data_IF_479375850749
#
_entry.id   IF_479375850749
#
_cell.length_a   1.000
_cell.length_b   1.000
_cell.length_c   1.000
_cell.angle_alpha   90.00
_cell.angle_beta   90.00
_cell.angle_gamma   90.00
#
_symmetry.space_group_name_H-M   'P 1'
#
loop_
_entity.id
_entity.type
_entity.pdbx_description
1 polymer ?
#
# COMPACT_ATOMS: atom_id res chain seq x y z
N UNK A 1 14.46 -5.36 -5.66
CA UNK A 1 15.30 -4.54 -4.06
C UNK A 1 13.31 -4.87 -3.82
N UNK A 2 13.44 -5.21 -2.57
CA UNK A 2 12.12 -4.79 -1.93
C UNK A 2 12.57 -4.23 -0.33
N UNK A 3 12.49 -3.21 0.08
CA UNK A 3 12.46 -2.67 1.56
C UNK A 3 10.97 -3.15 2.01
N UNK A 4 11.14 -4.14 3.17
CA UNK A 4 9.80 -4.47 3.27
C UNK A 4 9.92 -3.78 5.35
N UNK A 5 9.09 -4.50 6.22
CA UNK A 5 9.28 -4.00 7.73
C UNK A 5 9.73 -5.32 8.01
N UNK A 6 10.59 -6.67 7.40
CA UNK A 6 11.06 -7.59 7.85
C UNK A 6 12.71 -7.79 6.86
N UNK A 7 12.58 -6.24 6.54
CA UNK A 7 14.80 -6.25 6.15
C UNK A 7 14.30 -6.40 4.44
N UNK A 8 15.80 -6.17 3.80
CA UNK A 8 15.88 -6.39 2.26
C UNK A 8 15.42 -7.87 1.86
N UNK A 9 14.23 -7.89 1.10
CA UNK A 9 13.94 -9.22 0.29
C UNK A 9 14.89 -9.33 -1.02
N UNK A 10 15.58 -10.28 -0.85
CA UNK A 10 16.37 -10.81 -2.00
C UNK A 10 15.01 -11.63 -2.74
N UNK A 11 14.68 -11.22 -4.29
CA UNK A 11 13.47 -12.21 -4.50
C UNK A 11 14.99 -13.08 -5.74
N UNK A 12 14.80 -14.09 -6.14
CA UNK A 12 15.01 -14.48 -7.03
C UNK A 12 13.87 -14.48 -8.09
N UNK A 13 14.36 -14.21 -9.21
CA UNK A 13 13.47 -13.53 -10.16
C UNK A 13 13.65 -14.02 -11.93
N UNK A 14 12.62 -14.18 -12.83
CA UNK A 14 12.86 -14.53 -14.36
C UNK A 14 12.15 -13.62 -14.69
N UNK A 15 12.31 -13.29 -16.17
CA UNK A 15 11.07 -12.64 -17.29
C UNK A 15 11.92 -13.05 -18.24
N UNK A 16 10.54 -13.68 -19.30
CA UNK A 16 10.48 -14.05 -20.49
C UNK A 16 9.61 -13.44 -21.51
N UNK A 17 9.82 -13.49 -22.36
CA UNK A 17 9.17 -12.83 -23.58
C UNK A 17 7.96 -14.39 -24.04
N UNK A 18 6.76 -13.57 -23.28
CA UNK A 18 5.62 -14.58 -24.28
C UNK A 18 4.22 -14.32 -25.04
N UNK A 19 3.90 -15.16 -25.60
CA UNK A 19 2.55 -15.15 -26.32
C UNK A 19 1.31 -15.91 -25.29
N UNK A 20 0.30 -14.92 -24.91
CA UNK A 20 -0.71 -15.25 -24.02
C UNK A 20 -1.63 -16.04 -25.00
N UNK A 21 -2.85 -17.11 -24.72
CA UNK A 21 -3.56 -17.64 -25.47
C UNK A 21 -4.83 -16.88 -24.38
N UNK A 22 -5.99 -16.26 -25.77
CA UNK A 22 -7.30 -15.85 -25.69
C UNK A 22 -8.12 -16.48 -26.33
N UNK A 23 -9.15 -16.83 -25.88
CA UNK A 23 -10.00 -17.32 -26.71
C UNK A 23 -9.65 -18.61 -27.84
N UNK A 24 -8.82 -19.39 -27.30
CA UNK A 24 -7.69 -21.11 -28.12
C UNK A 24 -6.96 -20.21 -29.19
N UNK A 25 -6.38 -18.72 -28.86
CA UNK A 25 -5.58 -17.80 -30.18
C UNK A 25 -4.79 -17.27 -29.75
N UNK A 26 -3.64 -17.59 -29.93
CA UNK A 26 -2.34 -17.10 -29.63
C UNK A 26 -2.76 -15.29 -29.82
N UNK A 27 -2.18 -14.57 -28.54
CA UNK A 27 -1.92 -12.81 -28.92
C UNK A 27 -1.12 -12.77 -29.63
N UNK A 28 -1.61 -12.06 -30.80
CA UNK A 28 -0.90 -11.14 -31.15
C UNK A 28 0.79 -9.89 -30.82
N UNK A 29 0.06 -9.44 -29.67
CA UNK A 29 1.02 -9.37 -28.70
C UNK A 29 1.91 -9.80 -28.15
N UNK A 30 3.05 -10.01 -28.23
CA UNK A 30 3.90 -10.65 -26.71
C UNK A 30 3.80 -9.71 -25.80
N UNK A 31 3.94 -10.14 -24.58
CA UNK A 31 3.92 -9.78 -23.18
C UNK A 31 5.19 -10.03 -21.89
N UNK A 32 5.50 -9.55 -21.29
CA UNK A 32 6.87 -10.19 -19.97
C UNK A 32 5.83 -10.88 -19.44
N UNK A 33 6.23 -12.54 -19.08
CA UNK A 33 6.02 -13.07 -17.96
C UNK A 33 6.88 -12.88 -17.08
N UNK A 34 6.99 -12.67 -15.59
CA UNK A 34 8.04 -12.50 -14.64
C UNK A 34 7.36 -13.74 -13.30
N UNK A 35 8.16 -13.74 -13.14
CA UNK A 35 7.97 -15.34 -12.36
C UNK A 35 9.48 -14.61 -11.20
N UNK A 36 8.43 -14.71 -10.46
CA UNK A 36 9.59 -14.56 -8.89
C UNK A 36 9.03 -15.08 -7.48
N UNK A 37 10.47 -15.92 -7.25
CA UNK A 37 10.16 -16.44 -6.22
C UNK A 37 10.51 -15.53 -4.36
N UNK A 38 9.14 -15.48 -3.68
CA UNK A 38 8.97 -15.09 -2.43
C UNK A 38 9.20 -15.64 -1.52
N UNK A 39 10.04 -16.04 -0.61
CA UNK A 39 10.16 -17.05 0.75
C UNK A 39 9.58 -18.57 -0.43
N UNK A 40 8.80 -19.16 -0.22
CA UNK A 40 7.91 -20.07 -0.26
C UNK A 40 7.05 -20.40 -1.36
N UNK A 41 6.61 -19.28 -2.16
CA UNK A 41 5.53 -19.11 -2.99
C UNK A 41 6.24 -18.10 -4.61
N UNK A 42 5.79 -19.00 -5.20
CA UNK A 42 6.10 -18.82 -7.03
C UNK A 42 4.92 -17.78 -7.18
N UNK A 43 5.39 -16.78 -7.93
CA UNK A 43 4.28 -15.38 -8.48
C UNK A 43 4.70 -15.30 -9.40
N UNK A 44 3.53 -15.30 -10.25
CA UNK A 44 3.28 -14.82 -11.91
C UNK A 44 2.87 -13.68 -11.98
N UNK A 45 3.41 -12.68 -12.61
CA UNK A 45 2.89 -11.73 -13.69
C UNK A 45 2.55 -11.35 -14.97
N UNK A 46 1.99 -10.92 -15.37
CA UNK A 46 2.00 -10.89 -16.83
C UNK A 46 2.19 -9.00 -16.90
N UNK A 47 3.25 -8.54 -17.91
CA UNK A 47 3.24 -6.55 -18.01
C UNK A 47 3.47 -6.61 -19.49
N UNK A 48 2.88 -5.52 -19.91
CA UNK A 48 2.28 -5.16 -20.83
C UNK A 48 3.93 -4.16 -21.28
N UNK A 49 4.99 -3.85 -20.50
CA UNK A 49 6.21 -3.38 -20.40
C UNK A 49 6.85 -3.37 -21.89
N UNK A 50 7.15 -2.40 -22.32
CA UNK A 50 8.42 -2.18 -23.72
C UNK A 50 9.19 -3.79 -23.33
N UNK A 51 9.97 -3.94 -24.85
CA UNK A 51 10.67 -5.23 -25.16
C UNK A 51 12.30 -5.00 -24.61
N UNK A 52 12.38 -3.54 -24.37
CA UNK A 52 13.88 -3.44 -23.48
C UNK A 52 13.81 -3.02 -22.13
N UNK A 53 12.72 -3.41 -21.27
CA UNK A 53 12.62 -3.02 -20.15
C UNK A 53 13.69 -4.37 -18.75
N UNK A 54 14.21 -3.35 -18.77
CA UNK A 54 15.18 -4.25 -17.85
C UNK A 54 14.49 -5.45 -16.40
N UNK A 55 14.81 -5.89 -16.00
CA UNK A 55 14.33 -7.10 -15.29
C UNK A 55 14.07 -6.75 -14.00
N UNK A 56 15.01 -5.82 -13.67
CA UNK A 56 14.83 -5.17 -12.09
C UNK A 56 13.40 -3.93 -12.11
N UNK A 57 13.35 -3.55 -13.13
CA UNK A 57 11.67 -2.60 -13.35
C UNK A 57 10.85 -3.43 -13.29
N UNK A 58 11.04 -4.34 -14.45
CA UNK A 58 9.72 -5.20 -14.09
C UNK A 58 9.53 -6.51 -12.87
N UNK A 59 10.72 -6.68 -12.21
CA UNK A 59 10.60 -6.95 -10.51
C UNK A 59 9.96 -6.02 -9.89
N UNK A 60 10.21 -4.61 -9.68
CA UNK A 60 9.91 -3.63 -9.35
C UNK A 60 8.51 -3.77 -9.34
N UNK A 61 7.72 -3.31 -10.55
CA UNK A 61 6.47 -3.37 -10.49
C UNK A 61 5.64 -4.32 -10.39
N UNK A 62 5.98 -5.44 -10.14
CA UNK A 62 5.47 -7.01 -9.54
C UNK A 62 5.30 -6.65 -8.48
N UNK A 63 5.81 -6.03 -7.87
CA UNK A 63 6.34 -5.64 -6.13
C UNK A 63 5.26 -4.57 -6.09
N UNK A 64 5.30 -3.97 -6.54
CA UNK A 64 3.96 -2.93 -6.54
C UNK A 64 2.59 -3.07 -6.33
N UNK A 65 2.62 -4.19 -6.19
CA UNK A 65 0.99 -4.29 -5.99
C UNK A 65 0.14 -4.53 -5.41
N UNK A 66 1.57 -4.64 -3.67
CA UNK A 66 1.21 -4.54 -2.73
C UNK A 66 0.69 -2.93 -1.97
N UNK A 67 1.42 -2.41 -2.60
CA UNK A 67 0.92 -1.00 -2.43
C UNK A 67 0.15 -0.60 -2.84
N UNK A 68 -0.45 -0.80 -3.55
CA UNK A 68 -2.00 -0.71 -4.02
C UNK A 68 -2.63 -1.13 -3.29
N UNK A 69 -2.92 -2.62 -3.20
CA UNK A 69 -3.67 -3.17 -2.27
C UNK A 69 -4.10 -2.26 -1.21
N UNK A 70 -2.29 -2.32 -0.60
CA UNK A 70 -2.43 -1.40 0.72
C UNK A 70 -3.10 0.13 0.47
N UNK A 71 -3.15 0.77 -0.48
CA UNK A 71 -4.06 2.28 -0.53
C UNK A 71 -5.19 1.94 -0.64
N UNK A 72 -5.94 1.24 -1.25
CA UNK A 72 -6.98 0.41 -1.61
C UNK A 72 -7.83 0.43 -0.02
N UNK A 73 -6.85 -0.50 0.90
CA UNK A 73 -7.45 -1.12 2.27
C UNK A 73 -7.83 0.29 3.02
N UNK A 74 -6.29 1.45 3.07
CA UNK A 74 -6.36 2.48 3.74
C UNK A 74 -7.54 3.49 2.99
N UNK A 75 -7.83 3.68 1.51
CA UNK A 75 -8.82 4.08 1.58
C UNK A 75 -10.12 3.65 1.89
N UNK A 76 -10.34 2.20 2.32
CA UNK A 76 -11.91 1.47 2.74
C UNK A 76 -12.12 2.08 4.07
N UNK A 77 -10.77 1.99 4.91
CA UNK A 77 -10.98 1.95 6.32
C UNK A 77 -10.68 3.05 6.79
N UNK A 78 -10.27 4.60 6.64
CA UNK A 78 -9.41 5.88 6.99
C UNK A 78 -10.91 7.13 6.07
N UNK A 79 -11.00 6.31 5.23
CA UNK A 79 -11.87 7.47 4.24
C UNK A 79 -12.98 7.44 3.69
N UNK A 80 -13.26 6.36 3.91
CA UNK A 80 -14.83 5.55 3.59
C UNK A 80 -15.64 5.75 2.08
N UNK A 81 -14.33 4.79 1.60
CA UNK A 81 -14.41 4.49 0.17
C UNK A 81 -15.37 3.00 0.07
N UNK A 82 -14.86 2.64 0.89
CA UNK A 82 -16.60 1.16 1.05
C UNK A 82 -17.99 1.71 1.75
N UNK A 83 -17.69 3.07 1.98
CA UNK A 83 -18.84 3.42 2.81
C UNK A 83 -19.96 4.23 2.02
N UNK A 84 -20.10 4.07 1.01
CA UNK A 84 -21.23 4.22 -0.03
C UNK A 84 -22.97 4.11 -0.26
N UNK A 85 -23.63 4.51 0.46
CA UNK A 85 -24.99 3.94 0.01
C UNK A 85 -26.06 4.38 -1.13
N UNK A 86 -25.44 5.04 -2.03
CA UNK A 86 -25.91 5.88 -2.86
C UNK A 86 -26.15 4.59 -4.09
N UNK A 87 -27.15 4.81 -4.92
CA UNK A 87 -27.65 3.89 -6.11
C UNK A 87 -27.18 4.55 -7.39
N UNK A 88 -27.31 5.90 -7.21
CA UNK A 88 -27.00 6.65 -8.63
C UNK A 88 -25.76 6.99 -8.79
N UNK A 89 -25.22 6.25 -10.21
CA UNK A 89 -24.06 6.29 -11.36
C UNK A 89 -23.55 8.44 -10.81
N UNK A 90 -24.13 9.13 -11.00
CA UNK A 90 -23.46 10.53 -10.70
C UNK A 90 -23.20 10.44 -8.78
N UNK A 91 -23.88 10.04 -7.81
CA UNK A 91 -23.78 10.04 -6.29
C UNK A 91 -22.49 9.06 -6.40
N UNK A 92 -22.74 8.03 -6.63
CA UNK A 92 -21.20 7.01 -6.28
C UNK A 92 -19.39 7.77 -7.13
N UNK A 93 -20.17 8.76 -8.04
CA UNK A 93 -18.89 9.14 -8.82
C UNK A 93 -18.53 10.78 -7.78
N UNK A 94 -19.53 11.20 -6.98
CA UNK A 94 -19.21 12.36 -6.63
C UNK A 94 -18.27 11.85 -5.17
N UNK A 95 -19.28 10.75 -4.52
CA UNK A 95 -18.28 10.01 -3.47
C UNK A 95 -16.74 9.72 -3.18
N UNK A 96 -16.33 8.90 -4.77
CA UNK A 96 -15.70 8.42 -4.86
C UNK A 96 -14.46 9.58 -5.02
N UNK A 97 -14.74 11.02 -5.90
CA UNK A 97 -14.17 11.65 -5.69
C UNK A 97 -13.78 12.36 -4.79
N UNK A 98 -14.69 12.35 -3.36
CA UNK A 98 -14.25 13.60 -2.25
C UNK A 98 -12.95 12.16 -1.62
N UNK A 99 -13.71 11.05 -1.93
CA UNK A 99 -12.72 9.93 -0.83
C UNK A 99 -11.12 10.48 -1.33
N UNK A 100 -11.37 10.14 -2.82
CA UNK A 100 -9.99 10.16 -3.62
C UNK A 100 -9.15 11.89 -2.78
N UNK A 101 -9.81 12.64 -2.78
CA UNK A 101 -9.59 13.69 -2.26
C UNK A 101 -8.97 13.88 -0.84
N UNK A 102 -9.51 13.36 -0.17
CA UNK A 102 -9.49 13.19 1.17
C UNK A 102 -8.05 12.09 1.38
N UNK A 103 -8.11 11.36 0.41
CA UNK A 103 -6.83 10.67 0.82
C UNK A 103 -5.80 11.24 0.22
N UNK A 104 -5.62 11.64 -0.55
CA UNK A 104 -4.98 12.84 -1.09
C UNK A 104 -4.21 13.57 0.38
N UNK A 105 -5.36 14.39 0.60
CA UNK A 105 -4.63 15.51 1.83
C UNK A 105 -3.99 14.62 2.78
N UNK A 106 -4.75 13.50 3.26
CA UNK A 106 -3.84 12.66 4.40
C UNK A 106 -2.68 11.99 4.63
N UNK A 107 -1.90 12.03 2.54
CA UNK A 107 -1.06 11.22 2.05
C UNK A 107 0.20 12.62 2.27
N UNK A 108 -0.33 13.56 2.02
CA UNK A 108 0.74 15.16 1.79
C UNK A 108 0.69 14.94 3.17
N UNK A 109 0.03 15.00 3.74
CA UNK A 109 0.44 15.60 5.59
C UNK A 109 1.07 14.57 5.66
N UNK A 110 1.07 12.90 5.68
CA UNK A 110 2.09 12.05 6.32
C UNK A 110 3.34 11.98 5.30
N UNK A 111 3.16 12.55 4.42
CA UNK A 111 4.96 12.70 3.89
C UNK A 111 5.16 14.03 4.46
N UNK A 112 4.58 15.51 4.53
CA UNK A 112 5.07 16.18 5.21
C UNK A 112 5.43 15.87 6.80
N UNK A 113 4.30 15.30 7.12
CA UNK A 113 5.26 14.42 8.84
C UNK A 113 6.54 13.82 8.80
N UNK A 114 6.56 12.80 7.69
CA UNK A 114 7.43 11.52 7.58
C UNK A 114 8.92 11.94 7.76
N UNK A 115 9.53 12.88 7.91
CA UNK A 115 10.86 12.99 8.85
C UNK A 115 10.67 13.23 10.10
N UNK A 116 10.02 13.78 10.47
CA UNK A 116 9.49 13.81 12.06
C UNK A 116 9.57 12.22 12.40
N UNK A 117 8.63 11.54 11.93
CA UNK A 117 8.33 10.59 12.41
C UNK A 117 7.95 9.72 11.55
N UNK A 118 8.71 8.47 10.83
CA UNK A 118 9.22 7.62 10.26
C UNK A 118 8.43 6.57 10.07
N UNK A 119 7.61 6.38 11.13
CA UNK A 119 6.74 5.06 11.77
C UNK A 119 4.77 5.42 11.16
N UNK A 120 4.67 7.10 11.17
CA UNK A 120 3.51 6.97 11.08
C UNK A 120 2.49 7.04 10.02
N UNK A 121 1.25 6.37 10.08
CA UNK A 121 0.53 5.93 9.06
C UNK A 121 -0.23 7.11 8.71
N UNK A 122 -1.58 6.20 7.81
CA UNK A 122 -2.41 7.16 6.94
C UNK A 122 -3.64 6.73 8.40
N UNK A 123 -3.69 6.12 9.21
CA UNK A 123 -4.59 6.34 10.02
C UNK A 123 -3.97 7.13 11.17
N UNK A 124 -3.01 7.08 12.01
CA UNK A 124 -2.57 8.40 12.66
C UNK A 124 -2.53 9.83 11.98
N UNK A 125 -2.71 10.11 10.84
CA UNK A 125 -3.09 11.36 10.52
C UNK A 125 -4.17 11.35 10.55
N UNK A 126 -5.13 11.07 10.36
CA UNK A 126 -6.93 10.95 9.95
C UNK A 126 -7.02 11.47 11.52
N UNK A 127 -6.51 10.59 12.57
CA UNK A 127 -6.55 10.59 13.96
C UNK A 127 -5.94 12.02 14.23
N UNK A 128 -5.17 12.29 14.21
CA UNK A 128 -4.60 14.11 14.18
C UNK A 128 -5.40 14.94 13.61
N UNK A 129 -6.15 14.83 12.35
CA UNK A 129 -6.82 15.71 11.77
C UNK A 129 -8.17 15.82 12.72
N UNK A 130 -8.57 14.26 13.24
CA UNK A 130 -10.08 15.02 13.72
C UNK A 130 -10.08 15.15 14.94
N UNK A 131 -8.92 15.09 15.81
CA UNK A 131 -8.20 16.17 16.87
C UNK A 131 -8.47 17.66 17.04
N UNK A 132 -7.52 17.84 16.07
CA UNK A 132 -7.42 19.17 15.55
C UNK A 132 -8.08 19.92 14.58
N UNK A 133 -8.82 19.47 14.07
CA UNK A 133 -9.94 19.90 13.44
C UNK A 133 -10.95 20.98 14.26
N UNK A 134 -11.41 21.63 14.53
CA UNK A 134 -11.83 22.65 15.93
C UNK A 134 -13.59 21.83 16.42
N UNK A 135 -12.74 21.03 17.12
CA UNK A 135 -13.87 20.20 18.26
C UNK A 135 -13.56 19.89 19.12
N UNK A 136 -14.48 20.57 20.54
CA UNK A 136 -14.47 21.13 21.55
C UNK A 136 -13.17 19.88 22.42
N UNK A 137 -11.80 20.96 22.84
CA UNK A 137 -11.03 20.96 23.73
C UNK A 137 -9.95 19.59 23.78
N UNK A 138 -9.12 19.67 22.95
CA UNK A 138 -8.18 18.14 23.20
C UNK A 138 -6.75 19.23 23.53
N UNK A 139 -5.97 19.33 24.56
CA UNK A 139 -4.38 19.85 24.26
C UNK A 139 -3.13 19.10 23.70
N UNK A 140 -2.20 19.66 23.38
CA UNK A 140 -1.04 19.22 22.71
C UNK A 140 -0.56 17.90 23.38
N UNK A 141 -0.85 18.24 24.79
CA UNK A 141 0.45 17.24 25.58
C UNK A 141 -0.63 15.87 25.81
N UNK A 142 -2.04 15.69 25.49
CA UNK A 142 -2.76 14.56 25.13
C UNK A 142 -2.70 13.78 23.75
N UNK A 143 -2.29 14.81 22.92
CA UNK A 143 -2.35 14.26 21.56
C UNK A 143 -0.78 13.55 21.35
N UNK A 144 0.44 14.27 22.49
CA UNK A 144 1.97 13.95 22.64
C UNK A 144 1.58 11.71 22.50
N UNK A 145 0.99 12.23 24.18
CA UNK A 145 0.90 11.05 24.56
C UNK A 145 0.68 9.62 24.05
N UNK A 146 -0.99 10.17 23.09
CA UNK A 146 -1.50 9.03 22.27
C UNK A 146 -0.72 8.14 21.55
N UNK A 147 0.25 9.51 20.23
CA UNK A 147 0.79 8.77 19.54
C UNK A 147 2.27 8.39 19.89
N UNK A 148 2.98 8.98 20.82
CA UNK A 148 3.81 7.81 21.54
C UNK A 148 3.08 6.36 21.89
N UNK A 149 2.05 6.00 22.79
CA UNK A 149 1.61 5.02 22.88
C UNK A 149 0.95 4.00 21.76
N UNK A 150 0.58 4.41 20.57
CA UNK A 150 0.45 3.49 19.30
C UNK A 150 1.73 3.48 18.57
N UNK A 151 2.64 4.51 18.55
CA UNK A 151 3.65 4.31 18.06
C UNK A 151 4.76 2.81 18.82
N UNK A 152 4.76 2.87 20.05
CA UNK A 152 5.34 2.14 21.33
C UNK A 152 4.74 0.20 20.64
N UNK A 153 3.35 0.45 20.93
CA UNK A 153 2.71 -0.67 20.65
C UNK A 153 2.99 -0.94 19.30
N UNK A 154 2.92 -0.57 18.35
CA UNK A 154 3.10 -0.94 16.94
C UNK A 154 4.68 -1.79 16.74
N UNK A 155 5.59 -0.90 17.76
CA UNK A 155 7.26 -1.04 18.46
C UNK A 155 6.87 -2.58 18.32
N UNK A 156 6.62 -2.46 19.54
CA UNK A 156 6.30 -3.83 20.04
C UNK A 156 5.93 -4.90 19.85
N UNK A 157 4.51 -4.76 18.50
CA UNK A 157 3.90 -5.68 17.92
C UNK A 157 5.11 -6.12 16.88
N UNK A 158 5.79 -5.15 15.88
CA UNK A 158 6.95 -5.40 14.96
C UNK A 158 8.15 -6.57 15.65
N UNK A 159 8.29 -6.45 17.41
CA UNK A 159 9.23 -7.15 17.90
C UNK A 159 8.39 -8.42 18.16
N UNK A 160 7.17 -8.62 18.78
CA UNK A 160 6.98 -10.18 18.83
C UNK A 160 6.60 -10.88 17.64
N UNK A 161 5.83 -10.05 16.76
CA UNK A 161 6.23 -11.32 15.41
C UNK A 161 7.59 -11.19 14.70
N UNK A 162 8.45 -10.66 14.76
CA UNK A 162 9.89 -11.03 14.02
C UNK A 162 10.28 -11.81 14.72
N UNK A 163 10.02 -12.02 16.59
CA UNK A 163 10.70 -13.10 17.17
C UNK A 163 9.71 -15.09 16.87
N UNK A 164 8.74 -14.75 16.66
CA UNK A 164 7.99 -15.89 16.23
C UNK A 164 8.51 -16.45 14.78
N UNK A 165 8.72 -15.35 13.72
CA UNK A 165 9.47 -16.35 13.02
C UNK A 165 10.59 -16.45 12.80
N UNK A 166 11.62 -16.34 13.86
CA UNK A 166 13.13 -16.72 14.04
C UNK A 166 13.14 -18.27 14.49
N UNK A 167 11.56 -18.82 15.22
CA UNK A 167 11.74 -20.04 15.86
C UNK A 167 10.80 -21.01 14.99
N UNK A 168 10.27 -20.49 13.63
CA UNK A 168 10.02 -21.54 12.79
C UNK A 168 10.80 -21.46 11.68
#
# INVERSE_FOLDING_TARGET
MRDTERGELRCEAIALRVRTVENDCPSDDEEWLVIRKDNDETKYLLSNAPPNAELEKLVRMSAGRYWIERAIEDGKGEVGMADYEVRKWRGWHHHMTMTMLAMLLLLEMKIGLGDKCPDLTVQDVRDILQRTLPKKNVTKDDFRKLLEEKIKRRKSAKKSRHRKNKNS
#
